data_IF_430519702028
#
_entry.id   IF_430519702028
#
_cell.length_a   1.000
_cell.length_b   1.000
_cell.length_c   1.000
_cell.angle_alpha   90.00
_cell.angle_beta   90.00
_cell.angle_gamma   90.00
#
_symmetry.space_group_name_H-M   'P 1'
#
loop_
_entity.id
_entity.type
_entity.pdbx_description
1 polymer ?
#
# COMPACT_ATOMS: atom_id res chain seq x y z
N UNK A 1 4.85 -12.97 -7.69
CA UNK A 1 4.66 -11.75 -7.01
C UNK A 1 4.67 -11.85 -5.49
N UNK A 2 4.56 -10.99 -5.05
CA UNK A 2 4.87 -10.94 -3.86
C UNK A 2 4.66 -9.42 -3.11
N UNK A 3 2.72 -9.28 -2.47
CA UNK A 3 1.86 -7.88 -2.21
C UNK A 3 2.51 -7.65 -1.07
N UNK A 4 2.55 -6.55 -0.92
CA UNK A 4 2.89 -5.91 0.66
C UNK A 4 1.60 -5.21 1.03
N UNK A 5 1.07 -5.13 1.56
CA UNK A 5 -0.26 -4.74 1.93
C UNK A 5 -0.04 -4.19 3.58
N UNK A 6 -1.03 -2.71 3.20
CA UNK A 6 -1.37 -1.80 4.46
C UNK A 6 -2.82 -1.63 4.22
N UNK A 7 -3.46 -2.02 5.58
CA UNK A 7 -4.68 -1.60 5.92
C UNK A 7 -4.94 -0.40 6.72
N UNK A 8 -5.25 0.64 6.19
CA UNK A 8 -5.74 1.60 7.22
C UNK A 8 -7.45 1.98 7.74
N UNK A 9 -7.26 2.13 8.91
CA UNK A 9 -8.63 2.87 9.36
C UNK A 9 -8.33 4.34 10.14
N UNK A 10 -8.92 5.01 9.22
CA UNK A 10 -8.78 6.77 9.03
C UNK A 10 -10.19 7.27 9.78
N UNK A 11 -9.59 7.86 10.79
CA UNK A 11 -10.79 8.85 11.63
C UNK A 11 -11.65 10.25 10.35
N UNK A 12 -12.93 9.80 10.50
CA UNK A 12 -13.82 10.26 9.58
C UNK A 12 -13.39 11.76 8.78
N UNK A 13 -12.81 12.42 9.85
CA UNK A 13 -12.71 13.91 9.97
C UNK A 13 -11.52 13.88 8.80
N UNK A 14 -10.63 12.91 8.55
CA UNK A 14 -9.21 12.91 8.23
C UNK A 14 -9.41 12.36 6.53
N UNK A 15 -10.63 11.61 6.32
CA UNK A 15 -10.53 10.55 5.07
C UNK A 15 -10.45 11.10 4.10
N UNK A 16 -10.82 12.91 3.55
CA UNK A 16 -10.69 13.05 2.25
C UNK A 16 -8.97 13.51 2.23
N UNK A 17 -8.63 13.90 3.45
CA UNK A 17 -7.39 14.97 3.50
C UNK A 17 -6.31 13.37 3.23
N UNK A 18 -6.76 12.25 3.83
CA UNK A 18 -6.15 11.01 3.55
C UNK A 18 -5.71 10.31 2.15
N UNK A 19 -7.21 10.41 1.51
CA UNK A 19 -7.41 10.05 -0.07
C UNK A 19 -6.59 10.76 -0.98
N UNK A 20 -6.44 12.11 -0.57
CA UNK A 20 -5.43 13.04 -1.37
C UNK A 20 -3.86 13.06 -1.51
N UNK A 21 -3.86 12.45 -0.12
CA UNK A 21 -2.28 12.27 0.16
C UNK A 21 -1.39 11.59 -0.07
N UNK A 22 -2.43 10.02 -0.20
CA UNK A 22 -2.42 9.01 -0.44
C UNK A 22 -1.66 9.11 -2.08
N UNK A 23 -3.23 9.22 -3.13
CA UNK A 23 -3.27 9.64 -4.31
C UNK A 23 -1.71 10.94 -5.22
N UNK A 24 -1.47 11.68 -4.28
CA UNK A 24 -0.43 12.82 -4.82
C UNK A 24 0.69 12.32 -4.36
N UNK A 25 0.84 12.03 -3.06
CA UNK A 25 2.63 12.33 -2.27
C UNK A 25 2.56 10.57 -1.74
N UNK A 26 2.09 10.19 -1.60
CA UNK A 26 2.56 8.90 -0.68
C UNK A 26 3.20 7.65 -1.35
N UNK A 27 1.60 7.15 -2.77
CA UNK A 27 2.26 6.11 -3.37
C UNK A 27 3.01 6.35 -4.48
N UNK A 28 2.78 7.86 -5.20
CA UNK A 28 3.17 7.84 -6.02
C UNK A 28 5.32 8.04 -5.73
N UNK A 29 5.59 8.25 -4.43
CA UNK A 29 6.71 8.08 -3.81
C UNK A 29 7.09 6.93 -3.66
N UNK A 30 6.57 6.00 -3.28
CA UNK A 30 6.45 4.37 -2.98
C UNK A 30 6.92 4.03 -4.21
N UNK A 31 6.21 4.06 -5.31
CA UNK A 31 6.84 3.54 -7.01
C UNK A 31 7.91 4.21 -7.31
N UNK A 32 8.57 5.60 -7.11
CA UNK A 32 9.46 5.91 -7.19
C UNK A 32 10.38 5.43 -7.07
N UNK A 33 10.16 4.74 -5.59
CA UNK A 33 11.67 3.12 -5.42
C UNK A 33 12.15 2.48 -6.57
N UNK A 34 11.18 2.10 -7.26
CA UNK A 34 11.59 0.88 -8.32
C UNK A 34 11.29 -0.20 -7.76
N UNK A 35 10.84 -0.28 -6.61
CA UNK A 35 10.73 -1.82 -5.87
C UNK A 35 9.33 -2.56 -6.31
N UNK A 36 8.22 -1.74 -6.67
CA UNK A 36 7.32 -2.29 -6.96
C UNK A 36 6.54 -2.17 -8.48
N UNK A 37 5.84 -3.01 -9.32
CA UNK A 37 5.52 -2.79 -10.30
C UNK A 37 4.31 -2.04 -10.61
N UNK A 38 2.99 -2.17 -9.22
CA UNK A 38 2.03 -1.75 -9.48
C UNK A 38 1.79 -1.57 -8.08
N UNK A 39 0.80 -0.78 -7.80
CA UNK A 39 0.52 -0.22 -7.14
C UNK A 39 -1.53 -0.23 -7.07
N UNK A 40 -2.14 -0.61 -5.54
CA UNK A 40 -3.57 -0.42 -5.95
C UNK A 40 -3.87 0.60 -4.63
N UNK A 41 -5.14 1.34 -4.40
CA UNK A 41 -5.31 2.01 -3.53
C UNK A 41 -7.36 1.36 -3.50
N UNK A 42 -7.74 0.47 -2.22
CA UNK A 42 -8.98 0.12 -2.36
C UNK A 42 -10.00 0.98 -1.49
N UNK A 43 -11.12 1.01 -0.83
CA UNK A 43 -11.88 1.26 0.16
C UNK A 43 -13.08 0.21 0.73
N UNK A 44 -12.55 -0.20 1.84
CA UNK A 44 -13.56 -1.35 2.18
C UNK A 44 -15.13 -0.63 2.86
N UNK A 45 -14.74 0.61 3.64
CA UNK A 45 -15.94 1.55 4.21
C UNK A 45 -16.00 2.90 4.36
N UNK A 46 -16.47 3.31 4.51
CA UNK A 46 -16.10 5.09 4.57
C UNK A 46 -14.86 5.68 5.06
N UNK A 47 -14.41 4.42 5.46
CA UNK A 47 -13.20 4.82 6.91
C UNK A 47 -11.96 3.65 6.58
N UNK A 48 -12.14 2.29 6.11
CA UNK A 48 -11.38 1.45 6.17
C UNK A 48 -10.83 1.34 4.44
N UNK A 49 -9.48 1.84 4.64
CA UNK A 49 -8.47 1.48 3.00
C UNK A 49 -7.72 0.55 3.08
N UNK A 50 -7.42 0.08 1.95
CA UNK A 50 -6.22 -0.91 1.56
C UNK A 50 -5.34 -0.34 0.21
N UNK A 51 -4.23 -0.26 1.03
CA UNK A 51 -3.04 0.14 -0.21
C UNK A 51 -2.25 -1.37 -0.97
N UNK A 52 -2.41 -2.10 -1.35
CA UNK A 52 -1.39 -3.16 -2.16
C UNK A 52 -0.28 -2.38 -2.74
N UNK A 53 1.03 -3.27 -3.08
CA UNK A 53 1.93 -2.67 -3.40
C UNK A 53 2.70 -4.46 -3.64
N UNK A 54 2.78 -4.72 -5.38
CA UNK A 54 2.85 -5.90 -6.26
C UNK A 54 4.70 -5.97 -6.10
N UNK A 55 5.80 -6.46 -5.64
CA UNK A 55 7.25 -6.88 -6.31
C UNK A 55 7.07 -7.95 -6.70
N UNK A 56 7.95 -8.08 -7.82
CA UNK A 56 8.20 -9.34 -8.80
C UNK A 56 8.52 -9.81 -7.85
N UNK A 57 9.24 -9.63 -6.78
CA UNK A 57 10.03 -11.17 -6.28
C UNK A 57 10.48 -10.63 -4.41
N UNK A 58 10.94 -11.56 -3.45
CA UNK A 58 10.76 -11.28 -2.62
C UNK A 58 12.04 -10.11 -2.03
N UNK A 59 13.02 -10.19 -2.95
CA UNK A 59 14.49 -9.58 -2.38
C UNK A 59 14.34 -7.74 -2.63
N UNK A 60 13.28 -7.63 -3.99
CA UNK A 60 12.92 -6.12 -4.38
C UNK A 60 11.85 -5.56 -3.20
N UNK A 61 11.20 -6.47 -2.38
CA UNK A 61 10.46 -6.53 -1.27
C UNK A 61 11.11 -5.90 0.03
N UNK A 62 11.88 -6.66 0.13
CA UNK A 62 13.19 -7.07 1.27
C UNK A 62 14.15 -5.43 1.05
N UNK A 63 14.16 -5.05 -0.08
CA UNK A 63 15.19 -3.68 -0.50
C UNK A 63 13.96 -2.39 -0.30
N UNK A 64 13.01 -2.19 -0.36
CA UNK A 64 12.04 -1.60 -0.15
C UNK A 64 12.00 -1.15 1.34
N UNK A 65 12.04 -2.70 2.26
CA UNK A 65 11.74 -2.52 3.93
C UNK A 65 12.59 -2.10 4.13
N UNK A 66 14.31 -2.08 3.81
CA UNK A 66 15.26 -1.69 4.54
C UNK A 66 15.76 -0.53 3.89
N UNK A 67 15.17 0.03 3.11
CA UNK A 67 16.16 1.54 2.20
C UNK A 67 15.33 2.69 2.14
N UNK A 68 13.97 2.06 1.88
CA UNK A 68 12.76 3.27 1.54
C UNK A 68 11.73 3.16 2.93
N UNK A 69 11.28 2.10 3.47
CA UNK A 69 9.98 2.17 3.95
C UNK A 69 10.37 2.79 5.50
N UNK A 70 11.43 3.08 5.82
CA UNK A 70 11.81 3.55 7.29
C UNK A 70 11.32 5.25 7.24
N UNK A 71 11.82 5.60 6.08
CA UNK A 71 11.76 7.29 5.68
C UNK A 71 10.19 7.77 5.14
N UNK A 72 9.53 6.48 4.13
CA UNK A 72 8.05 6.79 4.24
C UNK A 72 7.25 6.88 5.03
N UNK A 73 7.39 5.83 5.92
CA UNK A 73 6.66 5.43 7.15
C UNK A 73 6.60 6.99 8.01
N UNK A 74 7.78 7.51 8.23
CA UNK A 74 7.91 8.89 9.14
C UNK A 74 7.28 9.80 8.84
N UNK A 75 7.26 9.68 6.88
CA UNK A 75 6.76 10.83 6.35
C UNK A 75 5.09 11.25 6.55
N UNK A 76 4.74 9.55 6.63
CA UNK A 76 3.20 9.39 6.85
C UNK A 76 2.86 9.85 8.08
N UNK A 77 3.96 9.34 9.39
CA UNK A 77 3.35 9.69 10.40
C UNK A 77 3.39 11.31 10.93
N UNK A 78 4.29 12.33 10.20
CA UNK A 78 4.07 13.35 10.25
C UNK A 78 3.33 13.77 9.95
N UNK A 79 2.04 13.38 8.71
CA UNK A 79 1.32 14.20 8.02
C UNK A 79 0.04 13.51 8.92
N UNK A 80 0.29 12.27 9.27
CA UNK A 80 -1.02 11.86 10.47
C UNK A 80 -0.64 11.19 11.31
N UNK A 81 -0.49 12.35 12.60
CA UNK A 81 0.22 11.74 13.97
C UNK A 81 -0.64 11.10 14.73
N UNK A 82 -1.81 11.34 14.31
CA UNK A 82 -3.17 10.64 15.10
C UNK A 82 -4.37 10.43 14.22
N UNK A 83 -5.41 9.68 14.70
CA UNK A 83 -6.39 9.58 13.88
C UNK A 83 -6.60 8.35 12.58
N UNK A 84 -5.32 7.63 12.81
CA UNK A 84 -5.14 6.30 11.75
C UNK A 84 -4.07 5.30 12.60
N UNK A 85 -4.88 4.17 12.01
CA UNK A 85 -5.24 2.51 12.49
C UNK A 85 -4.28 2.07 11.40
N UNK A 86 -3.06 1.20 11.24
CA UNK A 86 -2.35 0.48 10.28
C UNK A 86 -2.29 -0.69 10.57
N UNK A 87 -2.42 -1.57 9.56
CA UNK A 87 -1.82 -3.16 9.82
C UNK A 87 -1.19 -3.42 8.32
N UNK A 88 0.03 -4.66 8.70
CA UNK A 88 0.69 -4.48 7.28
C UNK A 88 0.70 -6.25 7.20
N UNK A 89 0.95 -6.65 5.67
CA UNK A 89 0.67 -8.33 5.75
C UNK A 89 1.45 -7.88 4.50
N UNK A 90 2.14 -9.59 4.46
CA UNK A 90 2.66 -9.72 3.09
C UNK A 90 2.03 -11.26 2.54
N UNK A 91 1.70 -11.00 1.32
CA UNK A 91 1.17 -12.26 0.60
C UNK A 91 2.06 -12.48 -0.35
N UNK A 92 2.53 -13.85 -0.34
CA UNK A 92 3.18 -14.79 -1.56
C UNK A 92 2.00 -15.23 -2.31
N UNK A 93 1.98 -14.62 -3.74
CA UNK A 93 1.09 -15.72 -4.71
C UNK A 93 1.27 -17.02 -5.22
N UNK A 94 0.48 -17.53 -4.50
CA UNK A 94 0.39 -19.08 -4.98
C UNK A 94 -0.51 -19.35 -5.95
N UNK A 95 -1.06 -18.72 -6.80
CA UNK A 95 -1.73 -19.06 -8.37
C UNK A 95 -2.83 -18.18 -8.41
N UNK A 96 -2.98 -18.37 -9.92
CA UNK A 96 -3.90 -17.18 -10.58
C UNK A 96 -4.85 -18.17 -11.07
N UNK A 97 -6.02 -17.89 -11.33
CA UNK A 97 -7.01 -18.59 -11.86
C UNK A 97 -8.16 -17.67 -12.97
N UNK A 98 -8.42 -18.12 -14.10
CA UNK A 98 -9.17 -17.12 -15.28
C UNK A 98 -10.46 -18.28 -15.04
N UNK A 99 -11.83 -17.68 -15.45
CA UNK A 99 -12.85 -18.61 -15.91
C UNK A 99 -12.34 -19.18 -17.06
N UNK A 100 -12.72 -20.67 -17.04
CA UNK A 100 -12.58 -21.84 -18.22
C UNK A 100 -13.09 -21.29 -19.90
N UNK A 101 -13.30 -21.93 -20.65
CA UNK A 101 -14.16 -22.01 -21.55
C UNK A 101 -14.08 -20.33 -22.47
N UNK A 102 -13.43 -19.62 -22.23
CA UNK A 102 -12.92 -18.30 -23.13
C UNK A 102 -12.64 -18.75 -24.66
N UNK A 103 -12.81 -20.23 -25.21
CA UNK A 103 -12.17 -20.79 -26.00
C UNK A 103 -12.67 -20.12 -27.38
#
# INVERSE_FOLDING_TARGET
MIAYEVTVDVDEALVERYIAYMKQKHIPRILATACFAHAELDRATSTRFRQRYLAANLADLELYLERHAPALRADFASEFPAGTTLSREIWEEYGRWTPPGDA
#
